data_IF_746124225933
#
_entry.id   IF_746124225933
#
_cell.length_a   1.000
_cell.length_b   1.000
_cell.length_c   1.000
_cell.angle_alpha   90.00
_cell.angle_beta   90.00
_cell.angle_gamma   90.00
#
_symmetry.space_group_name_H-M   'P 1'
#
loop_
_entity.id
_entity.type
_entity.pdbx_description
1 polymer ?
#
# COMPACT_ATOMS: atom_id res chain seq x y z
N UNK A 1 -15.73 -21.69 -8.06
CA UNK A 1 -14.44 -20.89 -7.96
C UNK A 1 -13.50 -22.17 -9.49
N UNK A 2 -14.24 -21.12 -10.91
CA UNK A 2 -13.67 -21.75 -11.86
C UNK A 2 -12.44 -21.32 -12.36
N UNK A 3 -11.13 -21.23 -12.35
CA UNK A 3 -9.73 -20.54 -12.69
C UNK A 3 -9.24 -19.96 -11.47
N UNK A 4 -9.81 -20.61 -10.47
CA UNK A 4 -9.05 -19.63 -9.07
C UNK A 4 -8.11 -20.66 -8.59
N UNK A 5 -6.73 -20.55 -8.25
CA UNK A 5 -5.94 -21.35 -7.77
C UNK A 5 -5.90 -20.76 -6.22
N UNK A 6 -6.36 -22.30 -5.06
CA UNK A 6 -5.94 -22.06 -3.79
C UNK A 6 -5.03 -23.22 -3.14
N UNK A 7 -3.53 -22.66 -3.17
CA UNK A 7 -2.12 -23.29 -3.26
C UNK A 7 -2.64 -24.41 -1.96
N UNK A 8 -2.99 -23.82 -1.15
CA UNK A 8 -2.99 -24.83 0.56
C UNK A 8 -4.70 -24.09 0.83
N UNK A 9 -5.68 -24.96 0.98
CA UNK A 9 -7.30 -24.79 1.24
C UNK A 9 -7.20 -25.22 2.39
N UNK A 10 -5.74 -25.83 3.20
CA UNK A 10 -6.40 -26.18 4.77
C UNK A 10 -5.81 -25.18 5.53
N UNK A 11 -4.91 -24.54 5.14
CA UNK A 11 -3.91 -23.01 5.85
C UNK A 11 -4.89 -21.96 5.49
N UNK A 12 -5.92 -21.68 4.52
CA UNK A 12 -6.27 -20.68 3.91
C UNK A 12 -8.00 -20.49 4.17
N UNK A 13 -8.18 -19.61 4.67
CA UNK A 13 -9.59 -18.94 5.43
C UNK A 13 -10.11 -17.70 4.31
N UNK A 14 -11.28 -18.08 3.88
CA UNK A 14 -12.15 -17.47 2.85
C UNK A 14 -13.47 -17.15 3.07
N UNK A 15 -13.80 -15.93 3.99
CA UNK A 15 -15.24 -15.83 4.22
C UNK A 15 -16.40 -15.70 2.82
N UNK A 16 -17.77 -16.40 2.85
CA UNK A 16 -18.77 -16.60 2.19
C UNK A 16 -18.74 -15.34 1.11
N UNK A 17 -18.63 -13.94 1.67
CA UNK A 17 -18.85 -13.00 0.82
C UNK A 17 -17.91 -12.44 0.27
N UNK A 18 -16.53 -13.20 0.14
CA UNK A 18 -15.24 -12.76 -0.83
C UNK A 18 -15.18 -12.95 -2.42
N UNK A 19 -15.52 -12.63 -3.12
CA UNK A 19 -15.02 -12.67 -4.79
C UNK A 19 -13.43 -12.82 -4.88
N UNK A 20 -13.56 -13.86 -6.15
CA UNK A 20 -12.17 -14.25 -6.67
C UNK A 20 -12.57 -14.45 -8.08
N UNK A 21 -11.84 -13.29 -8.65
CA UNK A 21 -12.04 -13.87 -10.39
C UNK A 21 -10.75 -15.00 -11.20
N UNK A 22 -10.82 -15.20 -11.56
CA UNK A 22 -10.07 -15.79 -12.73
C UNK A 22 -8.99 -16.07 -12.79
N UNK A 23 -8.14 -16.62 -12.61
CA UNK A 23 -6.15 -16.58 -12.91
C UNK A 23 -5.99 -16.17 -11.21
N UNK A 24 -6.77 -15.77 -10.72
CA UNK A 24 -6.35 -15.32 -9.01
C UNK A 24 -5.24 -16.34 -8.20
N UNK A 25 -4.75 -15.86 -7.34
CA UNK A 25 -3.75 -17.12 -6.86
C UNK A 25 -4.01 -16.74 -5.06
N UNK A 26 -4.26 -17.91 -4.44
CA UNK A 26 -4.31 -17.26 -3.27
C UNK A 26 -3.29 -18.26 -2.43
N UNK A 27 -2.10 -17.77 -1.80
CA UNK A 27 -0.98 -18.66 -1.00
C UNK A 27 -1.78 -19.13 0.36
N UNK A 28 -0.47 -19.81 1.03
CA UNK A 28 -0.81 -20.37 1.97
C UNK A 28 -1.04 -19.53 3.70
N UNK A 29 -1.55 -19.45 4.39
CA UNK A 29 -2.09 -18.78 5.51
C UNK A 29 -2.52 -17.73 5.67
N UNK A 30 -3.43 -17.82 4.29
CA UNK A 30 -3.91 -16.28 3.93
C UNK A 30 -5.71 -16.12 4.26
N UNK A 31 -5.69 -14.91 4.72
CA UNK A 31 -7.01 -14.88 5.23
C UNK A 31 -7.85 -13.50 4.64
N UNK A 32 -8.69 -13.73 3.60
CA UNK A 32 -9.49 -13.20 3.39
C UNK A 32 -10.96 -13.14 3.92
N UNK A 33 -11.36 -11.67 3.93
CA UNK A 33 -12.36 -11.38 4.62
C UNK A 33 -13.35 -10.41 4.37
N UNK A 34 -14.68 -10.15 4.93
CA UNK A 34 -15.32 -9.25 4.43
C UNK A 34 -16.12 -9.05 2.95
N UNK A 35 -16.19 -8.00 2.38
CA UNK A 35 -16.38 -7.92 0.80
C UNK A 35 -15.44 -8.09 0.08
N UNK A 36 -14.49 -8.43 0.54
CA UNK A 36 -13.21 -8.39 -0.31
C UNK A 36 -12.89 -8.61 -1.64
N UNK A 37 -12.75 -8.47 -2.78
CA UNK A 37 -12.96 -9.10 -4.44
C UNK A 37 -10.87 -8.65 -4.49
N UNK A 38 -11.00 -9.68 -5.64
CA UNK A 38 -9.88 -10.46 -5.85
C UNK A 38 -9.51 -10.54 -6.86
N UNK A 39 -9.35 -9.42 -7.94
CA UNK A 39 -9.45 -9.39 -9.71
C UNK A 39 -8.55 -10.61 -10.64
N UNK A 40 -8.98 -10.64 -11.35
CA UNK A 40 -7.81 -11.53 -12.62
C UNK A 40 -6.59 -11.41 -12.18
N UNK A 41 -6.03 -12.97 -12.38
CA UNK A 41 -4.25 -12.39 -12.11
C UNK A 41 -3.96 -12.22 -10.84
N UNK A 42 -4.40 -11.71 -10.10
CA UNK A 42 -3.76 -11.10 -8.97
C UNK A 42 -3.52 -12.42 -8.02
N UNK A 43 -2.15 -12.34 -6.80
CA UNK A 43 -1.61 -12.90 -6.10
C UNK A 43 -1.38 -12.30 -4.52
N UNK A 44 -2.39 -13.29 -3.83
CA UNK A 44 -2.78 -13.35 -2.51
C UNK A 44 -1.50 -14.09 -1.32
N UNK A 45 -0.89 -13.31 -0.58
CA UNK A 45 -0.17 -14.38 0.40
C UNK A 45 1.28 -14.34 0.05
N UNK A 46 1.79 -15.06 1.36
CA UNK A 46 1.37 -16.20 2.09
C UNK A 46 1.06 -15.09 3.24
N UNK A 47 0.93 -15.61 3.78
CA UNK A 47 0.65 -15.07 5.17
C UNK A 47 -0.05 -13.93 5.79
N UNK A 48 -0.89 -13.11 4.42
CA UNK A 48 -1.78 -12.12 4.17
C UNK A 48 -2.98 -12.31 5.04
N UNK A 49 -3.12 -11.06 5.37
CA UNK A 49 -4.62 -10.66 6.19
C UNK A 49 -5.72 -9.51 5.28
N UNK A 50 -6.57 -9.66 4.54
CA UNK A 50 -7.26 -8.68 3.71
C UNK A 50 -8.84 -8.91 3.96
N UNK A 51 -9.01 -7.81 4.67
CA UNK A 51 -10.37 -7.15 5.01
C UNK A 51 -10.69 -6.02 4.49
N UNK A 52 -12.28 -6.11 3.83
CA UNK A 52 -13.19 -5.37 3.03
C UNK A 52 -12.19 -4.54 1.73
N UNK A 53 -11.59 -5.00 1.53
CA UNK A 53 -10.13 -4.58 0.44
C UNK A 53 -10.50 -5.40 -1.29
N UNK A 54 -10.29 -3.77 -2.11
CA UNK A 54 -10.07 -4.43 -3.41
C UNK A 54 -8.61 -4.34 -4.26
N UNK A 55 -8.32 -6.13 -4.59
CA UNK A 55 -7.35 -6.04 -5.37
C UNK A 55 -7.67 -5.91 -6.85
N UNK A 56 -6.92 -5.23 -7.49
CA UNK A 56 -7.58 -4.79 -8.73
C UNK A 56 -6.16 -5.96 -9.62
N UNK A 57 -6.48 -6.15 -10.64
CA UNK A 57 -6.30 -7.19 -11.57
C UNK A 57 -4.62 -7.36 -11.83
N UNK A 58 -3.84 -8.24 -11.99
CA UNK A 58 -2.48 -8.31 -11.75
C UNK A 58 -1.60 -8.06 -10.59
N UNK A 59 -2.30 -7.99 -9.31
CA UNK A 59 -2.03 -7.34 -8.35
C UNK A 59 -1.33 -7.54 -7.62
N UNK A 60 -0.27 -7.64 -6.28
CA UNK A 60 -0.11 -8.42 -5.69
C UNK A 60 0.62 -7.80 -4.07
N UNK A 61 -0.42 -8.58 -3.36
CA UNK A 61 -0.43 -8.85 -1.71
C UNK A 61 0.45 -9.83 -1.19
N UNK A 62 1.07 -9.14 -0.15
CA UNK A 62 2.08 -9.82 0.55
C UNK A 62 3.48 -10.61 0.24
N UNK A 63 4.50 -11.18 1.13
CA UNK A 63 4.24 -11.87 1.71
C UNK A 63 3.73 -11.13 3.13
N UNK A 64 3.22 -11.40 3.94
CA UNK A 64 3.26 -10.85 5.81
C UNK A 64 2.60 -9.51 5.84
N UNK A 65 1.80 -9.21 4.84
CA UNK A 65 0.67 -8.19 4.65
C UNK A 65 -0.62 -7.90 5.35
N UNK A 66 -0.70 -6.40 6.26
CA UNK A 66 -2.00 -6.47 6.31
C UNK A 66 -3.00 -5.06 5.96
N UNK A 67 -3.89 -5.84 4.55
CA UNK A 67 -4.44 -5.15 4.10
C UNK A 67 -6.17 -4.76 4.53
N UNK A 68 -6.53 -3.49 5.37
CA UNK A 68 -7.09 -3.41 5.95
C UNK A 68 -8.55 -2.87 5.02
N UNK A 69 -9.93 -2.30 5.88
CA UNK A 69 -10.63 -2.06 5.28
C UNK A 69 -10.77 -0.63 4.62
N UNK A 70 -11.97 -0.64 3.44
CA UNK A 70 -11.15 0.77 2.78
C UNK A 70 -10.08 1.16 1.48
N UNK A 71 -8.90 -0.20 1.87
CA UNK A 71 -7.93 0.26 0.36
C UNK A 71 -8.48 -0.34 -0.57
N UNK A 72 -7.87 0.36 -1.70
CA UNK A 72 -7.90 -0.42 -3.15
C UNK A 72 -6.70 -0.38 -3.58
N UNK A 73 -6.11 -1.35 -4.06
CA UNK A 73 -5.05 -1.85 -5.17
C UNK A 73 -5.36 -1.41 -6.52
N UNK A 74 -4.57 -0.88 -7.40
CA UNK A 74 -5.01 -0.46 -8.67
C UNK A 74 -4.42 -1.98 -9.67
N UNK A 75 -4.70 -1.88 -10.56
CA UNK A 75 -3.93 -3.31 -11.12
C UNK A 75 -2.37 -3.03 -11.39
N UNK A 76 -1.56 -4.11 -11.40
CA UNK A 76 -0.62 -4.45 -10.97
C UNK A 76 -0.08 -3.85 -10.01
N UNK A 77 -0.63 -2.73 -8.26
CA UNK A 77 -0.29 -2.65 -7.97
C UNK A 77 0.69 -3.87 -6.82
N UNK A 78 1.54 -3.03 -6.10
CA UNK A 78 1.67 -4.15 -4.86
C UNK A 78 1.97 -3.60 -3.75
N UNK A 79 1.58 -4.39 -2.46
CA UNK A 79 1.62 -4.21 -1.02
C UNK A 79 2.75 -5.37 -0.85
N UNK A 80 3.90 -5.60 -0.53
CA UNK A 80 5.09 -5.66 -0.64
C UNK A 80 4.85 -6.64 1.36
N UNK A 81 6.45 -6.87 1.30
CA UNK A 81 6.71 -7.79 2.97
C UNK A 81 6.32 -7.06 4.04
N UNK A 82 5.99 -7.47 4.74
CA UNK A 82 5.83 -6.61 6.33
C UNK A 82 4.99 -5.01 6.38
N UNK A 83 4.10 -4.93 5.00
CA UNK A 83 3.30 -3.61 4.65
C UNK A 83 1.66 -3.68 5.41
N UNK A 84 1.54 -2.69 6.31
CA UNK A 84 0.06 -2.59 6.71
C UNK A 84 -0.73 -1.33 5.46
N UNK A 85 -1.62 -1.67 5.12
CA UNK A 85 -2.44 -0.48 4.48
C UNK A 85 -4.02 -0.57 4.70
N UNK A 86 -4.07 1.14 5.08
CA UNK A 86 -5.45 1.19 5.80
C UNK A 86 -6.32 2.51 5.11
N UNK A 87 -7.59 2.30 4.60
CA UNK A 87 -7.98 3.68 3.36
C UNK A 87 -7.17 4.00 2.64
N UNK A 88 -6.51 3.05 1.66
CA UNK A 88 -5.46 3.74 0.77
C UNK A 88 -5.74 3.14 0.29
N UNK A 89 -5.52 4.35 -1.29
CA UNK A 89 -5.22 3.49 -2.80
C UNK A 89 -3.98 3.43 -3.32
N UNK A 90 -3.56 2.53 -3.64
CA UNK A 90 -2.69 2.48 -4.86
C UNK A 90 -3.42 2.42 -6.20
N UNK A 91 -2.79 3.31 -7.14
CA UNK A 91 -3.16 3.32 -8.50
C UNK A 91 -2.34 2.60 -8.93
N UNK A 92 -2.73 2.32 -10.46
CA UNK A 92 -1.74 1.17 -11.55
C UNK A 92 -0.45 1.90 -11.10
N UNK A 93 0.41 -0.10 -11.42
CA UNK A 93 1.17 -0.05 -10.58
C UNK A 93 2.05 0.55 -9.74
N UNK A 94 1.41 1.50 -8.94
CA UNK A 94 2.02 2.00 -7.34
C UNK A 94 2.40 0.37 -6.80
N UNK A 95 3.91 0.76 -6.03
CA UNK A 95 4.65 -0.09 -5.27
C UNK A 95 4.76 0.65 -3.95
N UNK A 96 4.67 -0.18 -3.02
CA UNK A 96 4.70 0.03 -1.34
C UNK A 96 5.32 -1.26 -0.93
N UNK A 97 6.40 -1.42 -1.56
CA UNK A 97 7.31 -3.05 -1.32
C UNK A 97 8.00 -3.47 0.31
N UNK A 98 8.18 -3.12 1.08
CA UNK A 98 8.66 -3.23 2.38
C UNK A 98 8.52 -2.51 3.33
N UNK A 99 8.33 -2.95 4.84
CA UNK A 99 8.49 -2.49 5.76
C UNK A 99 7.64 -0.97 5.80
N UNK A 100 6.35 -1.40 5.20
CA UNK A 100 5.82 0.58 5.64
C UNK A 100 4.20 0.41 5.60
N UNK A 101 4.10 1.86 6.84
CA UNK A 101 2.25 1.80 7.05
C UNK A 101 1.84 2.77 6.16
N UNK A 102 0.99 2.99 5.46
CA UNK A 102 0.32 3.83 4.62
C UNK A 102 -1.29 3.59 5.43
N UNK A 103 -1.85 4.37 5.85
CA UNK A 103 -3.28 4.80 6.64
C UNK A 103 -3.60 6.00 5.97
N UNK A 104 -5.15 6.34 5.25
CA UNK A 104 -5.65 7.08 4.54
C UNK A 104 -5.12 7.83 3.91
N UNK A 105 -4.16 7.81 2.67
CA UNK A 105 -3.45 7.58 1.76
C UNK A 105 -4.32 7.61 0.55
N UNK A 106 -3.26 8.16 -0.74
CA UNK A 106 -3.07 7.86 -2.15
C UNK A 106 -1.63 7.89 -3.08
N UNK A 107 -1.65 7.04 -3.62
CA UNK A 107 -0.34 6.68 -4.19
C UNK A 107 -0.91 6.61 -5.42
N UNK A 108 0.05 7.05 -5.83
CA UNK A 108 -0.23 7.77 -7.96
C UNK A 108 0.24 6.58 -8.81
N UNK A 109 -0.12 6.62 -9.69
CA UNK A 109 0.45 5.32 -10.75
C UNK A 109 1.94 5.11 -11.07
N UNK A 110 2.53 4.47 -10.76
CA UNK A 110 3.57 3.79 -11.43
C UNK A 110 5.31 4.52 -10.17
N UNK A 111 4.07 5.33 -9.01
CA UNK A 111 5.10 5.51 -8.17
C UNK A 111 5.67 4.34 -7.03
N UNK A 112 7.13 4.34 -6.36
CA UNK A 112 7.92 3.38 -5.76
C UNK A 112 8.06 4.02 -4.57
N UNK A 113 7.21 3.04 -3.44
CA UNK A 113 8.23 4.25 -1.90
C UNK A 113 9.29 3.14 -1.62
N UNK A 114 9.88 3.53 -0.87
CA UNK A 114 11.16 2.90 -0.45
C UNK A 114 10.93 2.55 1.08
N UNK A 115 11.50 1.31 1.42
CA UNK A 115 11.61 0.85 2.92
C UNK A 115 10.98 1.71 4.02
N UNK A 116 10.65 1.30 5.00
CA UNK A 116 10.23 2.04 6.44
C UNK A 116 9.23 3.36 6.21
N UNK A 117 8.91 3.95 4.87
CA UNK A 117 8.15 4.39 4.78
C UNK A 117 6.91 4.31 5.54
N UNK A 118 6.43 5.81 6.28
CA UNK A 118 5.16 6.35 6.74
C UNK A 118 4.19 7.54 6.71
N UNK A 119 3.04 6.84 6.41
CA UNK A 119 2.18 8.10 6.76
C UNK A 119 1.61 8.38 8.05
N UNK A 120 1.84 9.60 8.19
CA UNK A 120 1.38 9.70 10.12
C UNK A 120 0.55 11.03 10.25
N UNK A 121 -1.01 9.84 9.79
CA UNK A 121 -2.10 10.33 9.48
C UNK A 121 -2.68 10.97 10.94
N UNK A 122 -2.75 10.17 11.83
CA UNK A 122 -3.07 11.00 13.26
C UNK A 122 -2.42 12.08 14.03
N UNK A 123 -3.38 12.89 14.37
CA UNK A 123 -3.35 13.81 15.35
C UNK A 123 -3.60 13.26 16.51
N UNK A 124 -2.73 13.61 17.19
CA UNK A 124 -3.67 12.64 19.07
C UNK A 124 -4.15 13.99 20.01
N UNK A 125 -3.95 15.06 19.12
CA UNK A 125 -4.98 15.91 19.77
C UNK A 125 -6.80 15.56 19.95
N UNK A 126 -7.19 15.45 20.90
CA UNK A 126 -8.72 15.37 21.28
C UNK A 126 -9.56 16.60 19.69
N UNK A 127 -10.59 15.22 19.30
CA UNK A 127 -11.88 15.70 18.24
C UNK A 127 -10.79 16.38 16.68
N UNK A 128 -9.22 16.29 17.04
CA UNK A 128 -8.80 16.29 15.41
C UNK A 128 -8.99 15.37 14.42
N UNK A 129 -9.97 15.31 13.11
CA UNK A 129 -9.71 14.07 12.40
C UNK A 129 -8.62 13.95 11.95
N UNK A 130 -8.09 12.66 11.34
CA UNK A 130 -7.62 11.82 10.52
C UNK A 130 -7.41 12.52 9.48
N UNK A 131 -5.88 12.71 9.17
CA UNK A 131 -5.75 13.51 7.78
C UNK A 131 -5.39 12.88 6.97
N UNK A 132 -5.28 13.17 5.26
CA UNK A 132 -4.77 12.28 4.03
C UNK A 132 -3.36 12.50 3.48
N UNK A 133 -2.51 11.80 3.27
CA UNK A 133 -1.58 11.73 2.36
C UNK A 133 -1.52 11.75 0.79
N UNK A 134 -1.62 12.61 -0.05
CA UNK A 134 -2.02 12.48 -1.43
C UNK A 134 0.06 12.33 -2.06
N UNK A 135 0.17 11.43 -2.52
CA UNK A 135 1.19 11.07 -3.55
C UNK A 135 0.96 10.78 -4.82
N UNK A 136 1.37 11.82 -5.83
CA UNK A 136 1.46 12.01 -7.14
C UNK A 136 1.81 10.88 -7.70
N UNK A 137 1.92 10.74 -9.06
CA UNK A 137 2.48 9.90 -10.02
C UNK A 137 3.72 9.77 -10.03
N UNK A 138 4.54 8.50 -10.65
CA UNK A 138 5.91 8.63 -10.86
C UNK A 138 6.97 8.70 -9.77
N UNK A 139 6.52 8.88 -8.94
CA UNK A 139 7.31 9.51 -7.61
C UNK A 139 7.91 8.37 -7.09
N UNK A 140 9.47 8.92 -6.51
CA UNK A 140 10.76 7.94 -6.39
C UNK A 140 10.56 8.53 -4.56
N UNK A 141 9.98 7.58 -3.99
CA UNK A 141 9.84 8.00 -2.61
C UNK A 141 11.02 7.00 -1.98
N UNK A 142 12.31 7.66 -1.51
CA UNK A 142 13.15 6.83 -0.78
C UNK A 142 12.86 6.18 0.74
N UNK A 143 14.12 5.27 0.55
CA UNK A 143 13.98 4.36 1.99
C UNK A 143 13.74 5.55 3.36
N UNK A 144 12.80 5.19 4.49
CA UNK A 144 12.54 5.80 5.92
C UNK A 144 12.16 7.15 5.59
N UNK A 145 10.85 7.84 4.72
CA UNK A 145 10.49 8.73 4.43
C UNK A 145 9.14 8.30 5.37
N UNK A 146 8.87 10.05 6.01
CA UNK A 146 8.24 10.26 6.58
C UNK A 146 6.82 11.28 6.30
N UNK A 147 5.92 11.06 5.78
CA UNK A 147 4.74 12.09 5.41
C UNK A 147 3.72 12.49 6.65
N UNK A 148 3.82 13.63 7.17
CA UNK A 148 3.33 14.02 8.51
C UNK A 148 2.22 14.88 7.44
N UNK A 149 0.89 13.92 7.58
CA UNK A 149 -0.55 14.65 7.32
C UNK A 149 -0.80 16.10 7.60
N UNK A 150 -1.60 16.87 6.59
CA UNK A 150 -2.05 16.58 5.65
C UNK A 150 -0.88 17.25 5.05
N UNK A 151 -0.72 16.09 3.40
CA UNK A 151 0.76 16.73 3.08
C UNK A 151 0.34 16.49 1.30
N UNK A 152 0.25 16.63 0.25
CA UNK A 152 0.50 16.63 -1.17
C UNK A 152 1.95 16.84 -1.80
N UNK A 153 2.01 15.37 -2.74
CA UNK A 153 3.20 15.69 -3.02
C UNK A 153 3.02 15.09 -4.46
N UNK A 154 3.60 16.10 -5.72
CA UNK A 154 3.19 16.13 -6.97
C UNK A 154 3.62 15.30 -7.53
N UNK A 155 3.39 14.96 -8.77
CA UNK A 155 4.13 13.83 -10.13
C UNK A 155 5.93 14.12 -10.22
N UNK A 156 6.18 13.09 -10.19
CA UNK A 156 7.80 12.82 -10.80
C UNK A 156 8.38 13.58 -9.58
N UNK A 157 7.95 13.51 -7.92
CA UNK A 157 9.22 14.40 -7.36
C UNK A 157 10.11 12.82 -6.55
N UNK A 158 10.88 13.31 -6.31
CA UNK A 158 12.29 11.95 -5.85
C UNK A 158 12.17 12.71 -3.86
N UNK A 159 12.06 11.93 -3.05
CA UNK A 159 12.29 11.91 -1.68
C UNK A 159 14.13 11.81 -1.71
N UNK A 160 14.84 12.52 -0.70
CA UNK A 160 16.06 11.66 -0.12
C UNK A 160 15.46 11.06 1.15
N UNK A 161 16.42 9.26 1.36
CA UNK A 161 16.63 8.71 2.33
C UNK A 161 16.60 9.34 3.32
N UNK A 162 15.44 8.64 4.32
CA UNK A 162 14.83 9.67 6.34
C UNK A 162 14.18 11.12 5.70
N UNK A 163 13.55 11.52 4.99
CA UNK A 163 13.23 12.71 4.46
C UNK A 163 11.70 12.93 5.63
N UNK A 164 11.99 14.03 6.21
CA UNK A 164 10.32 14.09 6.63
C UNK A 164 10.20 15.20 6.12
N UNK A 165 8.50 14.96 5.44
CA UNK A 165 7.64 15.53 4.42
C UNK A 165 6.72 16.34 5.25
N UNK A 166 6.66 17.58 5.53
CA UNK A 166 5.55 18.19 6.49
C UNK A 166 4.57 19.50 5.70
N UNK A 167 5.14 20.01 4.73
CA UNK A 167 4.66 20.52 3.40
C UNK A 167 4.59 20.12 2.25
N UNK A 168 3.58 20.86 1.55
CA UNK A 168 3.12 20.33 0.05
C UNK A 168 4.30 20.02 -0.64
N UNK A 169 5.03 19.40 -1.52
CA UNK A 169 5.80 19.18 -2.49
C UNK A 169 5.70 19.58 -4.26
N UNK A 170 5.69 20.37 -5.04
CA UNK A 170 5.73 20.63 -6.41
C UNK A 170 6.30 19.54 -7.14
N UNK A 171 5.63 19.47 -7.96
CA UNK A 171 6.08 18.29 -9.16
C UNK A 171 7.27 18.51 -9.45
N UNK A 172 7.82 17.75 -10.39
CA UNK A 172 9.97 17.43 -10.63
C UNK A 172 10.17 17.55 -9.26
N UNK A 173 10.16 17.89 -8.40
CA UNK A 173 10.82 18.19 -7.02
C UNK A 173 11.55 17.42 -6.57
N UNK A 174 13.00 17.47 -5.76
CA UNK A 174 13.56 16.84 -5.19
C UNK A 174 13.70 17.61 -3.49
N UNK A 175 13.20 16.64 -2.57
CA UNK A 175 12.84 16.95 -1.51
C UNK A 175 13.50 16.53 -0.36
N UNK A 176 14.15 16.98 0.31
CA UNK A 176 15.20 16.41 1.47
C UNK A 176 16.16 16.80 1.95
N UNK A 177 16.58 16.72 3.07
CA UNK A 177 18.03 17.28 3.78
C UNK A 177 18.69 16.07 3.99
N UNK A 178 19.56 15.36 3.17
CA UNK A 178 20.14 14.11 3.24
C UNK A 178 21.63 14.61 4.60
N UNK A 179 21.74 14.02 5.84
CA UNK A 179 22.13 14.24 7.01
C UNK A 179 23.80 14.30 6.03
N UNK A 180 24.56 15.51 6.76
CA UNK A 180 25.55 15.57 6.30
C UNK A 180 26.65 14.72 7.33
N UNK A 181 27.53 13.56 6.78
CA UNK A 181 28.21 12.70 7.32
C UNK A 181 29.54 13.61 7.77
N UNK A 182 29.50 13.00 8.77
CA UNK A 182 30.59 14.03 9.61
C UNK A 182 31.74 12.38 10.43
N UNK A 183 32.79 12.75 9.57
CA UNK A 183 34.07 11.92 10.01
C UNK A 183 34.72 12.33 10.45
#
# INVERSE_FOLDING_TARGET
LAGVTIVDPQTTWIEPTVTLEADSVVHPFTLLRGETTVAEGAQVGPHAVVVDAEIGAAAIVGPFCYVRPGTVLGARAKAGTFVELKNTRLDEDAKVPHLSYFGDAEVGAGTNVGAGSITANLDHRPGVPKKRTVIGRNARVAVDTMFVAPVTVGDDVWTAAATVVTEDVPDNALVGFPPRQTI
#
